data_IF_340087955832
#
_entry.id   IF_340087955832
#
_cell.length_a   1.000
_cell.length_b   1.000
_cell.length_c   1.000
_cell.angle_alpha   90.00
_cell.angle_beta   90.00
_cell.angle_gamma   90.00
#
_symmetry.space_group_name_H-M   'P 1'
#
loop_
_entity.id
_entity.type
_entity.pdbx_description
1 polymer ?
#
# COMPACT_ATOMS: atom_id res chain seq x y z
N UNK A 1 -39.81 -2.72 6.91
CA UNK A 1 -38.27 -3.79 7.32
C UNK A 1 -37.83 -4.49 5.88
N UNK A 2 -37.71 -4.00 4.66
CA UNK A 2 -37.93 -4.50 3.77
C UNK A 2 -36.47 -4.22 2.77
N UNK A 3 -36.24 -2.83 3.06
CA UNK A 3 -35.22 -1.95 2.12
C UNK A 3 -33.80 -1.83 2.71
N UNK A 4 -33.66 -2.33 3.95
CA UNK A 4 -31.91 -2.41 4.22
C UNK A 4 -31.17 -3.42 3.95
N UNK A 5 -31.69 -4.94 3.81
CA UNK A 5 -30.68 -5.62 3.21
C UNK A 5 -30.24 -5.29 1.63
N UNK A 6 -30.93 -4.76 0.78
CA UNK A 6 -30.53 -3.97 -0.40
C UNK A 6 -29.45 -3.13 -0.36
N UNK A 7 -29.33 -2.64 0.57
CA UNK A 7 -28.63 -0.88 0.59
C UNK A 7 -27.37 -1.96 0.61
N UNK A 8 -27.29 -2.70 2.01
CA UNK A 8 -25.70 -2.84 2.69
C UNK A 8 -25.07 -4.26 1.51
N UNK A 9 -25.89 -4.74 0.99
CA UNK A 9 -25.52 -6.00 -0.08
C UNK A 9 -24.74 -5.28 -1.56
N UNK A 10 -25.42 -3.97 -1.44
CA UNK A 10 -25.21 -2.75 -2.83
C UNK A 10 -23.77 -2.25 -2.45
N UNK A 11 -23.86 -1.71 -0.75
CA UNK A 11 -22.46 -1.01 -0.34
C UNK A 11 -21.07 -2.14 -0.53
N UNK A 12 -21.42 -3.63 -0.81
CA UNK A 12 -20.31 -4.32 -0.64
C UNK A 12 -20.06 -4.51 -1.88
N UNK A 13 -20.63 -4.57 -2.62
CA UNK A 13 -20.33 -4.48 -4.17
C UNK A 13 -19.85 -3.14 -4.55
N UNK A 14 -20.50 -1.92 -4.51
CA UNK A 14 -19.37 -0.80 -4.83
C UNK A 14 -18.25 -1.37 -3.84
N UNK A 15 -18.04 -1.23 -2.85
CA UNK A 15 -16.91 -1.58 -2.02
C UNK A 15 -15.90 -2.55 -2.62
N UNK A 16 -16.29 -3.76 -3.14
CA UNK A 16 -15.51 -4.86 -3.95
C UNK A 16 -15.06 -4.24 -5.09
N UNK A 17 -15.73 -3.13 -5.71
CA UNK A 17 -15.20 -2.50 -7.23
C UNK A 17 -14.07 -1.71 -7.15
N UNK A 18 -14.31 -0.91 -5.56
CA UNK A 18 -13.21 0.35 -5.40
C UNK A 18 -11.99 -0.26 -5.09
N UNK A 19 -11.75 -1.57 -4.25
CA UNK A 19 -10.87 -2.30 -4.40
C UNK A 19 -10.17 -2.98 -5.15
N UNK A 20 -10.92 -3.55 -6.05
CA UNK A 20 -10.57 -3.87 -7.36
C UNK A 20 -9.66 -2.84 -8.05
N UNK A 21 -10.53 -2.04 -8.22
CA UNK A 21 -9.76 -0.77 -8.99
C UNK A 21 -8.87 -0.41 -8.35
N UNK A 22 -8.28 0.15 -6.67
CA UNK A 22 -7.33 0.37 -6.21
C UNK A 22 -6.14 -0.68 -6.15
N UNK A 23 -6.37 -1.47 -6.19
CA UNK A 23 -5.63 -2.81 -6.48
C UNK A 23 -4.72 -2.55 -7.96
N UNK A 24 -5.11 -2.54 -8.76
CA UNK A 24 -4.31 -2.20 -10.15
C UNK A 24 -3.44 -1.11 -10.55
N UNK A 25 -3.35 -0.47 -9.44
CA UNK A 25 -2.37 1.04 -9.61
C UNK A 25 -1.49 0.98 -8.24
N UNK A 26 -0.27 0.93 -8.12
CA UNK A 26 0.33 1.23 -6.90
C UNK A 26 1.98 2.20 -6.96
N UNK A 27 1.92 2.59 -6.00
CA UNK A 27 2.92 4.03 -5.92
C UNK A 27 4.28 3.00 -4.79
N UNK A 28 5.47 2.52 -5.22
CA UNK A 28 6.62 2.03 -4.32
C UNK A 28 7.10 3.38 -4.32
N UNK A 29 8.19 2.98 -2.91
CA UNK A 29 9.11 3.83 -2.69
C UNK A 29 10.06 3.23 -2.04
N UNK A 30 11.38 3.66 -2.27
CA UNK A 30 12.40 2.71 -1.67
C UNK A 30 12.52 2.87 0.04
N UNK A 31 11.93 3.87 0.47
CA UNK A 31 12.28 4.34 1.69
C UNK A 31 11.17 4.88 2.84
N UNK A 32 10.67 4.48 4.08
CA UNK A 32 10.18 4.65 4.83
C UNK A 32 9.28 6.69 5.00
N UNK A 33 10.90 7.08 5.39
CA UNK A 33 10.92 8.26 5.74
C UNK A 33 11.42 9.78 4.95
N UNK A 34 10.76 10.88 4.65
CA UNK A 34 11.51 11.91 3.81
C UNK A 34 10.11 12.24 3.17
N UNK A 35 10.32 13.51 2.47
CA UNK A 35 9.80 13.38 1.04
C UNK A 35 9.85 12.65 -0.17
N UNK A 36 10.55 11.38 -0.22
CA UNK A 36 9.92 10.59 -1.14
C UNK A 36 9.91 9.11 -0.51
N UNK A 37 9.26 8.85 0.61
CA UNK A 37 9.50 8.32 2.14
C UNK A 37 8.00 7.92 1.70
N UNK A 38 7.28 6.30 1.96
CA UNK A 38 5.90 6.43 1.94
C UNK A 38 5.34 7.45 2.86
N UNK A 39 5.97 8.03 4.35
CA UNK A 39 5.11 8.84 5.16
C UNK A 39 5.07 10.79 4.22
N UNK A 40 6.12 10.65 3.29
CA UNK A 40 5.86 12.11 2.39
C UNK A 40 5.01 11.79 1.79
N UNK A 41 5.15 11.05 0.66
CA UNK A 41 4.00 10.54 -0.35
C UNK A 41 3.06 10.31 -0.15
N UNK A 42 2.43 9.77 1.03
CA UNK A 42 1.02 9.96 1.64
C UNK A 42 1.05 11.11 1.76
N UNK A 43 1.64 11.73 2.54
CA UNK A 43 1.13 13.47 2.72
C UNK A 43 0.72 14.20 2.07
N UNK A 44 1.60 14.11 0.58
CA UNK A 44 1.66 14.82 -0.73
C UNK A 44 0.61 14.44 -1.16
N UNK A 45 0.21 13.09 -1.42
CA UNK A 45 -1.18 12.67 -1.86
C UNK A 45 -2.21 13.27 -1.28
N UNK A 46 -2.56 12.89 -0.10
CA UNK A 46 -3.48 13.70 0.54
C UNK A 46 -3.75 15.13 0.72
N UNK A 47 -2.79 15.93 0.66
CA UNK A 47 -2.70 17.85 0.17
C UNK A 47 -3.25 17.97 -1.46
N UNK A 48 -2.55 17.10 -2.01
CA UNK A 48 -3.08 17.79 -3.43
C UNK A 48 -3.96 17.51 -3.89
N UNK A 49 -4.84 15.67 -3.11
CA UNK A 49 -6.07 15.60 -3.90
C UNK A 49 -7.10 16.17 -2.50
N UNK A 50 -6.88 16.71 -1.58
CA UNK A 50 -7.64 17.87 -1.21
C UNK A 50 -7.31 19.30 -1.46
N UNK A 51 -6.46 19.85 -1.94
CA UNK A 51 -6.62 21.34 -2.69
C UNK A 51 -7.39 20.77 -4.33
N UNK A 52 -7.91 19.93 -4.69
CA UNK A 52 -8.26 19.65 -5.56
C UNK A 52 -10.08 19.29 -5.38
N UNK A 53 -10.37 19.43 -3.98
CA UNK A 53 -11.86 19.48 -3.51
C UNK A 53 -12.13 17.48 -3.73
N UNK A 54 -11.11 16.84 -4.18
CA UNK A 54 -11.25 15.24 -3.86
C UNK A 54 -11.45 14.45 -2.90
N UNK A 55 -10.96 14.79 -1.85
CA UNK A 55 -11.57 14.30 -0.75
C UNK A 55 -11.53 15.39 0.21
N UNK A 56 -11.88 15.10 1.88
CA UNK A 56 -12.46 15.99 2.63
C UNK A 56 -10.64 16.50 3.43
N UNK A 57 -10.93 17.87 4.56
CA UNK A 57 -9.97 18.50 4.25
C UNK A 57 -9.11 17.62 5.36
N UNK A 58 -7.86 17.73 5.67
CA UNK A 58 -7.05 16.52 6.46
C UNK A 58 -6.80 16.98 7.89
N UNK A 59 -7.75 17.86 8.42
CA UNK A 59 -8.22 17.67 10.08
C UNK A 59 -8.40 16.37 10.52
N UNK A 60 -9.10 15.59 10.00
CA UNK A 60 -9.98 14.35 10.37
C UNK A 60 -9.24 13.29 10.10
N UNK A 61 -8.59 12.18 10.90
CA UNK A 61 -8.12 11.05 10.65
C UNK A 61 -8.63 10.26 9.37
N UNK A 62 -10.61 10.04 9.58
CA UNK A 62 -10.78 9.58 8.81
C UNK A 62 -11.84 10.29 7.51
N UNK A 63 -11.37 9.81 6.45
CA UNK A 63 -11.94 10.48 5.33
C UNK A 63 -12.70 9.46 4.45
N UNK A 64 -13.44 9.89 3.42
CA UNK A 64 -14.43 9.11 2.38
C UNK A 64 -12.67 8.84 1.15
N UNK A 65 -12.51 7.97 0.49
CA UNK A 65 -11.50 7.06 0.05
C UNK A 65 -10.35 7.12 0.91
N UNK A 66 -10.14 7.60 1.81
CA UNK A 66 -9.21 6.67 2.45
C UNK A 66 -8.11 5.59 2.43
N UNK A 67 -7.39 5.05 1.56
CA UNK A 67 -6.99 3.76 1.70
C UNK A 67 -6.19 3.52 2.97
N UNK A 68 -6.60 2.41 3.64
CA UNK A 68 -5.07 2.53 4.70
C UNK A 68 -4.55 0.48 4.30
N UNK A 69 -3.42 0.51 5.36
CA UNK A 69 -2.98 -0.72 5.14
C UNK A 69 -2.63 -1.52 7.07
N UNK A 70 -3.49 -2.24 7.02
CA UNK A 70 -2.72 -3.09 8.15
C UNK A 70 -1.33 -3.53 8.29
N UNK A 71 -1.17 -3.20 10.07
CA UNK A 71 0.09 -3.15 10.19
C UNK A 71 0.57 -4.23 11.07
N UNK A 72 0.15 -5.07 11.67
CA UNK A 72 -0.30 -5.78 12.63
C UNK A 72 -1.25 -6.95 12.81
N UNK A 73 -1.07 -8.07 12.89
CA UNK A 73 -2.02 -8.96 12.93
C UNK A 73 -3.18 -8.71 13.94
N UNK A 74 -5.14 -8.96 13.54
CA UNK A 74 -6.12 -9.07 14.62
C UNK A 74 -6.57 -10.21 13.90
N UNK A 75 -6.68 -10.92 15.18
CA UNK A 75 -7.18 -12.17 14.86
C UNK A 75 -8.65 -12.05 15.20
N UNK A 76 -9.00 -11.25 15.69
CA UNK A 76 -10.15 -10.74 16.13
C UNK A 76 -11.28 -10.33 14.91
N UNK A 77 -10.81 -9.90 14.59
CA UNK A 77 -10.91 -8.85 13.18
C UNK A 77 -10.49 -9.54 11.82
N UNK A 78 -9.93 -10.82 11.96
CA UNK A 78 -9.21 -11.76 11.26
C UNK A 78 -8.79 -10.20 9.94
N UNK A 79 -7.75 -9.84 10.44
CA UNK A 79 -6.64 -8.73 9.58
C UNK A 79 -5.62 -9.30 9.82
N UNK A 80 -4.66 -9.29 8.98
CA UNK A 80 -3.13 -9.52 8.82
C UNK A 80 -2.67 -8.44 8.53
N UNK A 81 -1.03 -8.36 8.55
CA UNK A 81 -0.50 -7.12 8.47
C UNK A 81 -0.48 -7.26 6.62
N UNK A 82 -0.59 -6.17 6.36
CA UNK A 82 -0.35 -6.04 4.48
C UNK A 82 -1.97 -5.86 3.71
N UNK A 83 -2.86 -6.50 4.85
CA UNK A 83 -4.20 -6.16 4.11
C UNK A 83 -4.63 -4.26 4.08
N UNK A 84 -5.30 -4.27 2.91
CA UNK A 84 -5.43 -3.15 2.36
C UNK A 84 -7.15 -2.90 2.56
N UNK A 85 -7.80 -2.05 3.21
CA UNK A 85 -9.14 -1.39 3.37
C UNK A 85 -9.20 -0.33 2.77
N UNK A 86 -10.35 0.27 2.23
CA UNK A 86 -10.96 1.79 1.79
C UNK A 86 -12.04 2.06 2.97
N UNK A 87 -11.48 3.57 3.40
CA UNK A 87 -13.11 4.12 3.97
C UNK A 87 -13.24 4.99 2.87
N UNK A 88 -15.23 4.14 2.91
CA UNK A 88 -16.24 4.67 2.73
C UNK A 88 -16.96 4.93 3.42
N UNK A 89 -18.10 6.23 2.90
CA UNK A 89 -19.64 6.40 3.49
C UNK A 89 -20.31 5.00 3.79
N UNK A 90 -20.98 4.76 4.31
CA UNK A 90 -22.12 3.61 4.49
C UNK A 90 -23.25 4.65 4.44
N UNK A 91 -24.13 4.61 3.18
CA UNK A 91 -25.43 4.79 3.17
C UNK A 91 -26.25 4.79 3.83
N UNK A 92 -26.37 3.18 4.10
CA UNK A 92 -27.56 2.54 4.94
C UNK A 92 -27.26 3.36 6.47
N UNK A 93 -26.48 3.71 6.95
CA UNK A 93 -26.22 3.90 8.31
C UNK A 93 -25.68 5.56 8.59
N UNK A 94 -25.32 6.19 7.40
CA UNK A 94 -24.72 7.33 7.36
C UNK A 94 -23.82 7.40 8.15
N UNK A 95 -23.00 6.88 8.37
CA UNK A 95 -21.34 6.83 8.70
C UNK A 95 -20.24 6.07 8.09
N UNK A 96 -19.12 6.73 8.47
CA UNK A 96 -17.83 5.90 7.56
C UNK A 96 -17.35 4.54 8.33
N UNK A 97 -17.21 3.47 7.03
CA UNK A 97 -16.95 2.14 7.15
C UNK A 97 -15.76 2.24 6.58
N UNK A 98 -14.69 1.06 7.02
CA UNK A 98 -13.37 0.90 6.45
C UNK A 98 -13.89 -0.80 5.88
N UNK A 99 -13.79 -1.22 4.40
CA UNK A 99 -13.88 -2.40 3.54
C UNK A 99 -12.58 -2.80 3.20
N UNK A 100 -12.77 -4.75 3.54
CA UNK A 100 -11.77 -4.95 3.52
C UNK A 100 -12.19 -6.58 2.34
N UNK A 101 -11.39 -6.48 1.32
CA UNK A 101 -11.62 -7.88 0.91
C UNK A 101 -11.31 -9.17 2.02
N UNK A 102 -11.71 -10.13 2.08
CA UNK A 102 -11.67 -11.23 2.34
C UNK A 102 -11.00 -12.36 1.66
N UNK A 103 -10.36 -13.82 1.71
CA UNK A 103 -9.92 -14.60 0.76
C UNK A 103 -10.49 -15.00 0.73
N UNK A 104 -11.88 -15.47 0.71
CA UNK A 104 -13.11 -16.01 0.33
C UNK A 104 -13.99 -14.82 -0.76
N UNK A 105 -13.43 -13.99 -1.10
CA UNK A 105 -13.30 -12.87 -2.07
C UNK A 105 -14.96 -12.00 -1.36
N UNK A 106 -15.79 -12.33 0.09
CA UNK A 106 -16.56 -11.29 0.13
C UNK A 106 -16.06 -10.33 0.74
N UNK A 107 -16.68 -9.17 0.85
CA UNK A 107 -16.36 -8.00 1.75
C UNK A 107 -16.77 -7.48 3.41
N UNK A 108 -15.50 -7.48 3.88
CA UNK A 108 -16.16 -7.07 5.49
C UNK A 108 -16.09 -5.79 5.82
N UNK A 109 -16.90 -5.33 6.44
CA UNK A 109 -17.32 -3.86 7.12
C UNK A 109 -16.82 -4.01 8.24
N UNK A 110 -15.94 -3.00 8.67
CA UNK A 110 -15.48 -2.78 9.96
C UNK A 110 -15.81 -0.43 10.43
N UNK A 111 -15.98 -0.57 12.06
CA UNK A 111 -15.60 0.89 11.90
C UNK A 111 -14.39 1.21 12.05
N UNK A 112 -14.00 2.89 11.58
CA UNK A 112 -12.88 3.03 11.69
C UNK A 112 -12.37 3.06 13.01
N UNK A 113 -12.83 2.83 14.62
CA UNK A 113 -12.35 2.87 15.60
C UNK A 113 -12.02 1.37 16.27
N UNK A 114 -12.49 0.16 14.88
CA UNK A 114 -12.40 -0.68 15.95
C UNK A 114 -11.03 -1.59 14.36
N UNK A 115 -10.85 -0.61 13.56
CA UNK A 115 -9.28 -1.01 12.53
C UNK A 115 -8.32 -1.17 13.39
N UNK A 116 -7.63 -2.32 13.88
CA UNK A 116 -6.29 -2.54 14.02
C UNK A 116 -5.19 -1.52 13.75
N UNK A 117 -4.30 -1.11 14.36
CA UNK A 117 -3.04 -0.39 13.80
C UNK A 117 -2.70 -0.52 12.35
N UNK A 118 -2.79 1.01 11.94
CA UNK A 118 -2.59 0.92 10.66
C UNK A 118 -2.10 2.20 9.95
N UNK A 119 -1.58 2.17 8.70
CA UNK A 119 -1.08 3.40 8.16
C UNK A 119 -2.01 3.95 6.68
N UNK A 120 -1.75 5.31 6.16
CA UNK A 120 -2.69 5.41 5.12
C UNK A 120 -1.53 5.47 3.76
N UNK A 121 -2.15 4.37 2.41
CA UNK A 121 -1.88 3.43 2.13
C UNK A 121 -1.61 4.19 0.64
N UNK A 122 -1.88 5.08 0.30
CA UNK A 122 -1.69 5.36 -1.27
C UNK A 122 0.05 5.11 -1.72
N UNK A 123 0.60 5.00 -1.34
CA UNK A 123 2.10 4.68 -1.22
C UNK A 123 2.53 3.85 -0.25
N UNK A 124 3.27 2.27 -0.77
CA UNK A 124 3.90 1.47 0.45
C UNK A 124 5.54 1.47 -0.45
N UNK A 125 6.20 0.81 0.79
CA UNK A 125 7.76 0.13 0.36
C UNK A 125 7.47 -0.68 -0.27
N UNK A 126 8.63 -0.71 -1.31
CA UNK A 126 8.99 -1.97 -1.86
C UNK A 126 8.89 -3.39 -1.53
N UNK A 127 9.28 -3.73 -0.09
CA UNK A 127 9.41 -4.21 0.74
C UNK A 127 8.27 -4.84 1.20
N UNK A 128 7.02 -3.96 1.66
CA UNK A 128 5.83 -4.35 2.12
C UNK A 128 5.05 -4.32 0.52
N UNK A 129 5.68 -4.87 -0.28
CA UNK A 129 4.69 -5.18 -1.76
C UNK A 129 5.83 -6.80 -2.60
N UNK A 130 6.15 -7.30 -0.96
CA UNK A 130 6.81 -8.60 -1.93
C UNK A 130 5.42 -9.81 -2.18
N UNK A 131 5.68 -10.34 -2.72
CA UNK A 131 4.23 -11.29 -3.16
C UNK A 131 3.16 -10.85 -3.90
N UNK A 132 3.33 -9.75 -4.33
CA UNK A 132 2.26 -8.55 -5.01
C UNK A 132 2.39 -8.23 -6.04
N UNK A 133 1.62 -8.34 -7.02
CA UNK A 133 1.75 -7.75 -8.56
C UNK A 133 0.56 -6.37 -9.18
N UNK A 134 0.92 -5.60 -10.13
CA UNK A 134 -0.32 -4.45 -9.63
C UNK A 134 0.11 -4.37 -11.56
N UNK A 135 -1.03 -4.06 -12.24
CA UNK A 135 -1.15 -4.01 -13.38
C UNK A 135 -0.61 -2.26 -13.81
N UNK A 136 -0.40 -1.80 -13.64
CA UNK A 136 0.31 -0.51 -13.44
C UNK A 136 1.68 -0.45 -11.72
N UNK A 137 2.20 -0.12 -11.98
CA UNK A 137 3.11 0.68 -10.93
C UNK A 137 3.95 1.96 -11.45
N UNK A 138 4.22 2.78 -10.47
CA UNK A 138 4.97 3.74 -10.27
C UNK A 138 6.29 3.60 -9.13
N UNK A 139 7.44 3.54 -9.44
CA UNK A 139 8.52 3.29 -8.72
C UNK A 139 9.04 4.89 -8.54
N UNK A 140 9.12 5.39 -7.25
CA UNK A 140 9.85 6.21 -6.96
C UNK A 140 10.97 6.28 -6.35
N UNK A 141 12.32 6.75 -6.48
CA UNK A 141 13.04 6.98 -5.55
C UNK A 141 13.90 8.23 -5.14
N UNK A 142 14.54 7.51 -3.85
CA UNK A 142 15.26 9.48 -3.45
C UNK A 142 15.99 10.06 -4.17
N UNK A 143 15.59 11.30 -3.98
CA UNK A 143 17.06 12.36 -4.88
C UNK A 143 18.56 12.07 -4.36
N UNK A 144 18.68 11.19 -2.43
CA UNK A 144 19.78 10.97 -2.37
C UNK A 144 19.90 9.04 -2.09
N UNK A 145 21.12 8.92 -2.33
CA UNK A 145 20.98 7.46 -2.35
C UNK A 145 21.07 7.08 -1.21
N UNK A 146 20.47 6.08 -0.52
CA UNK A 146 19.80 5.51 0.44
C UNK A 146 21.06 4.09 0.82
N UNK A 147 20.84 3.96 1.82
CA UNK A 147 21.69 2.55 1.84
C UNK A 147 20.45 1.13 1.41
N UNK A 148 19.54 1.30 2.00
CA UNK A 148 18.26 0.42 1.17
C UNK A 148 18.28 -0.08 0.05
N UNK A 149 19.33 1.09 -0.95
CA UNK A 149 18.66 1.22 -2.28
C UNK A 149 19.38 0.50 -3.03
N UNK A 150 19.41 -0.83 -2.80
CA UNK A 150 19.92 -1.45 -3.96
C UNK A 150 19.51 -2.19 -4.72
N UNK A 151 20.55 -2.93 -5.65
CA UNK A 151 20.43 -3.69 -7.07
C UNK A 151 18.89 -4.59 -6.61
N UNK A 152 18.96 -5.25 -5.74
CA UNK A 152 18.24 -6.39 -5.80
C UNK A 152 16.89 -5.37 -5.26
N UNK A 153 16.81 -4.46 -4.52
CA UNK A 153 15.71 -3.47 -4.33
C UNK A 153 15.10 -3.28 -5.15
N UNK A 154 15.29 -2.42 -5.99
CA UNK A 154 15.61 -1.65 -7.20
C UNK A 154 14.61 -3.12 -8.48
N UNK A 155 15.40 -4.18 -8.70
CA UNK A 155 15.01 -5.49 -9.15
C UNK A 155 13.26 -5.84 -8.85
N UNK A 156 13.42 -5.73 -7.58
CA UNK A 156 11.76 -6.21 -7.18
C UNK A 156 10.69 -5.06 -7.29
N UNK A 157 11.20 -3.93 -6.75
CA UNK A 157 10.48 -2.35 -7.40
C UNK A 157 9.97 -2.51 -9.26
N UNK A 158 10.79 -2.82 -9.64
CA UNK A 158 10.60 -3.07 -10.91
C UNK A 158 9.56 -4.26 -11.69
N UNK A 159 10.23 -5.43 -10.84
CA UNK A 159 9.16 -6.33 -11.13
C UNK A 159 8.04 -6.79 -10.54
N UNK A 160 7.70 -6.04 -9.37
CA UNK A 160 6.39 -5.68 -9.33
C UNK A 160 5.08 -5.18 -10.62
N UNK A 161 5.31 -4.68 -11.41
CA UNK A 161 4.83 -3.81 -12.72
C UNK A 161 4.63 -5.26 -13.82
N UNK A 162 3.29 -5.56 -13.98
CA UNK A 162 2.54 -6.30 -14.60
C UNK A 162 2.44 -5.62 -16.72
N UNK A 163 2.08 -4.60 -16.55
CA UNK A 163 1.75 -4.24 -17.82
C UNK A 163 2.63 -2.59 -18.24
N UNK A 164 2.57 -1.80 -17.22
CA UNK A 164 3.29 -0.59 -17.24
C UNK A 164 3.95 -0.57 -16.00
N UNK A 165 5.22 0.42 -15.63
CA UNK A 165 6.22 1.09 -15.13
C UNK A 165 6.91 1.92 -15.65
N UNK A 166 6.57 2.82 -14.47
CA UNK A 166 6.87 4.65 -14.61
C UNK A 166 8.06 4.76 -13.54
N UNK A 167 9.11 4.90 -13.33
CA UNK A 167 10.49 5.17 -12.55
C UNK A 167 10.42 6.55 -12.52
N UNK A 168 10.31 7.48 -11.64
CA UNK A 168 10.61 8.47 -10.97
C UNK A 168 11.77 8.63 -10.13
N UNK A 169 12.77 9.13 -11.20
CA UNK A 169 14.23 8.81 -10.31
C UNK A 169 15.13 9.99 -11.34
N UNK A 170 16.02 10.52 -10.32
CA UNK A 170 17.07 11.06 -11.40
C UNK A 170 18.04 9.59 -11.81
N UNK A 171 18.66 10.01 -13.52
CA UNK A 171 19.60 9.17 -13.80
C UNK A 171 20.91 8.76 -12.63
N UNK A 172 21.31 9.33 -12.31
CA UNK A 172 22.17 9.24 -11.55
C UNK A 172 22.03 8.39 -10.31
N UNK A 173 20.73 8.30 -9.67
CA UNK A 173 20.47 7.47 -8.19
C UNK A 173 20.06 6.11 -9.17
N UNK A 174 19.50 5.87 -10.58
CA UNK A 174 19.57 4.90 -10.76
C UNK A 174 20.68 3.96 -11.48
N UNK A 175 21.95 4.66 -11.65
CA UNK A 175 22.92 4.32 -12.06
C UNK A 175 23.52 3.53 -11.51
N UNK A 176 23.56 4.36 -9.84
CA UNK A 176 24.06 3.48 -8.69
C UNK A 176 23.59 2.71 -7.70
N UNK A 177 22.14 2.80 -8.16
CA UNK A 177 21.23 1.55 -7.42
C UNK A 177 21.09 0.55 -8.62
N UNK A 178 21.51 0.35 -9.64
CA UNK A 178 21.65 -1.15 -10.49
C UNK A 178 23.19 -1.51 -10.43
N UNK A 179 24.20 -0.73 -9.51
CA UNK A 179 25.43 -1.30 -9.90
C UNK A 179 25.70 -1.79 -8.02
N UNK A 180 24.85 -1.22 -6.58
CA UNK A 180 25.00 -1.75 -5.35
C UNK A 180 24.39 -2.96 -5.19
N UNK A 181 25.31 -4.17 -4.80
CA UNK A 181 24.64 -4.97 -4.31
C UNK A 181 24.38 -5.22 -3.07
N UNK A 182 23.67 -5.54 -2.67
CA UNK A 182 22.78 -6.16 -1.04
C UNK A 182 23.95 -7.02 -0.57
N UNK A 183 24.85 -6.79 0.88
CA UNK A 183 25.55 -7.10 1.15
C UNK A 183 25.03 -8.12 2.35
N UNK A 184 24.67 -9.28 2.61
CA UNK A 184 24.64 -10.93 3.11
C UNK A 184 25.99 -11.20 4.37
N UNK A 185 26.22 -10.80 5.37
CA UNK A 185 26.64 -11.60 6.33
C UNK A 185 25.93 -12.54 6.74
N UNK A 186 26.41 -13.88 6.20
CA UNK A 186 26.16 -15.07 6.55
C UNK A 186 26.69 -16.22 6.35
N UNK A 187 27.10 -16.61 8.05
CA UNK A 187 27.92 -18.01 7.22
C UNK A 187 27.69 -18.85 6.75
N UNK A 188 26.73 -18.96 6.15
CA UNK A 188 25.95 -20.55 5.56
C UNK A 188 26.77 -20.91 4.01
N UNK A 189 27.41 -19.54 3.52
CA UNK A 189 28.46 -20.02 2.65
C UNK A 189 29.51 -20.40 3.28
N UNK A 190 29.98 -20.06 4.37
CA UNK A 190 31.20 -20.87 4.95
C UNK A 190 31.26 -22.27 5.86
N UNK A 191 29.38 -22.71 5.87
CA UNK A 191 29.27 -23.55 7.04
C UNK A 191 28.97 -25.07 5.33
N UNK A 192 28.39 -24.27 3.88
CA UNK A 192 28.16 -25.37 3.21
C UNK A 192 29.71 -25.65 2.35
N UNK A 193 30.50 -24.76 2.39
CA UNK A 193 31.65 -25.26 2.26
C UNK A 193 32.75 -26.06 3.15
N UNK A 194 31.88 -26.91 3.81
CA UNK A 194 32.62 -27.80 4.34
C UNK A 194 33.04 -28.45 3.03
N UNK A 195 34.17 -29.11 2.89
CA UNK A 195 35.60 -29.92 2.19
C UNK A 195 35.16 -31.35 2.29
N UNK A 196 34.28 -32.30 1.13
CA UNK A 196 34.90 -33.95 1.66
C UNK A 196 35.50 -33.98 1.06
#
# INVERSE_FOLDING_TARGET
MKDVIGDEQSMREYAAEVLKRFAKTRLLCAVREGEFGVEGLNHNIEQKLASKGLIATVRDTWYMGRPIMVTSNDHGQQLYNGDIGICLMDEGEGRLKVYFEQPDGSVKAILPSRVPPHETAFAMTIHKSQGSEFENTYLILPKQMSPVLTRELFYTGVTRAKSYLKVVADEAIVKRSVIRKTERSSHLADRLNVQC
#
